data_IF_719341108871
#
_entry.id   IF_719341108871
#
_cell.length_a   1.000
_cell.length_b   1.000
_cell.length_c   1.000
_cell.angle_alpha   90.00
_cell.angle_beta   90.00
_cell.angle_gamma   90.00
#
_symmetry.space_group_name_H-M   'P 1'
#
loop_
_entity.id
_entity.type
_entity.pdbx_description
1 polymer ?
#
# COMPACT_ATOMS: atom_id res chain seq x y z
N UNK A 1 -46.64 45.38 57.59
CA UNK A 1 -46.83 43.80 57.87
C UNK A 1 -46.80 43.12 56.55
N UNK A 2 -46.23 42.82 55.72
CA UNK A 2 -45.79 41.23 55.13
C UNK A 2 -44.51 41.33 54.74
N UNK A 3 -44.13 40.24 55.15
CA UNK A 3 -42.53 39.82 54.97
C UNK A 3 -42.11 39.33 53.99
N UNK A 4 -40.83 39.02 53.75
CA UNK A 4 -40.10 37.97 53.16
C UNK A 4 -40.13 38.06 51.65
N UNK A 5 -38.68 37.79 50.63
CA UNK A 5 -37.24 37.41 51.00
C UNK A 5 -36.76 37.26 49.83
N UNK A 6 -35.24 37.36 49.52
CA UNK A 6 -34.38 36.47 48.77
C UNK A 6 -34.85 35.88 46.95
N UNK A 7 -33.99 35.99 45.97
CA UNK A 7 -32.79 35.83 46.08
C UNK A 7 -31.73 36.39 44.72
N UNK A 8 -31.05 36.80 45.09
CA UNK A 8 -30.35 37.13 43.53
C UNK A 8 -29.80 35.71 43.68
N UNK A 9 -29.53 35.48 41.81
CA UNK A 9 -28.96 34.53 41.23
C UNK A 9 -28.60 34.41 39.89
N UNK A 10 -27.67 35.11 38.99
CA UNK A 10 -26.40 34.68 37.91
C UNK A 10 -26.98 34.86 36.64
N UNK A 11 -26.68 35.07 35.52
CA UNK A 11 -27.07 34.78 34.06
C UNK A 11 -26.04 33.41 33.66
N UNK A 12 -27.11 32.48 33.19
CA UNK A 12 -26.51 31.32 32.79
C UNK A 12 -26.39 31.11 31.47
N UNK A 13 -24.72 31.91 31.11
CA UNK A 13 -24.57 31.60 29.75
C UNK A 13 -23.94 30.43 28.92
N UNK A 14 -25.28 29.73 28.26
CA UNK A 14 -25.07 28.21 27.34
C UNK A 14 -23.93 29.11 25.87
N UNK A 15 -22.56 28.76 26.25
CA UNK A 15 -21.40 28.84 25.41
C UNK A 15 -21.75 27.53 24.64
N UNK A 16 -22.34 27.21 23.29
CA UNK A 16 -22.44 26.57 22.06
C UNK A 16 -21.02 26.44 21.51
N UNK A 17 -19.89 26.04 22.22
CA UNK A 17 -18.87 25.93 21.65
C UNK A 17 -18.62 25.42 20.17
N UNK A 18 -17.90 25.59 19.07
CA UNK A 18 -17.69 25.53 18.12
C UNK A 18 -17.09 23.67 17.89
N UNK A 19 -17.56 22.99 17.04
CA UNK A 19 -17.32 21.50 16.97
C UNK A 19 -16.04 21.67 15.84
N UNK A 20 -15.09 21.80 16.30
CA UNK A 20 -13.68 22.04 15.34
C UNK A 20 -13.57 20.59 15.25
N UNK A 21 -14.27 19.57 14.50
CA UNK A 21 -13.66 18.49 14.00
C UNK A 21 -11.97 18.47 13.60
N UNK A 22 -11.10 18.08 13.92
CA UNK A 22 -9.94 17.98 13.62
C UNK A 22 -9.95 16.84 12.25
N UNK A 23 -9.69 17.10 11.47
CA UNK A 23 -8.31 16.35 10.33
C UNK A 23 -7.15 15.90 11.17
N UNK A 24 -7.53 14.89 11.35
CA UNK A 24 -6.49 14.03 12.14
C UNK A 24 -6.57 12.41 11.43
N UNK A 25 -5.45 12.01 11.14
CA UNK A 25 -5.29 10.69 10.30
C UNK A 25 -6.12 9.70 9.69
N UNK A 26 -6.13 10.10 8.20
CA UNK A 26 -7.07 9.24 7.25
C UNK A 26 -6.93 7.74 7.04
N UNK A 27 -5.92 7.18 7.19
CA UNK A 27 -5.74 6.16 7.46
C UNK A 27 -5.53 5.02 8.24
N UNK A 28 -5.55 5.12 9.28
CA UNK A 28 -5.76 3.86 10.67
C UNK A 28 -7.57 4.26 10.72
N UNK A 29 -8.01 5.32 10.64
CA UNK A 29 -9.48 5.52 10.47
C UNK A 29 -10.72 5.02 10.12
N UNK A 30 -10.63 3.92 8.90
CA UNK A 30 -11.13 4.14 7.78
C UNK A 30 -12.58 2.83 8.38
N UNK A 31 -12.20 1.81 8.58
CA UNK A 31 -12.74 0.79 9.32
C UNK A 31 -13.47 1.06 10.71
N UNK A 32 -12.73 1.41 11.54
CA UNK A 32 -13.62 2.38 12.60
C UNK A 32 -14.20 3.36 12.73
N UNK A 33 -14.46 4.31 11.35
CA UNK A 33 -15.17 5.01 11.16
C UNK A 33 -16.35 4.84 10.21
N UNK A 34 -16.42 3.33 9.73
CA UNK A 34 -17.52 2.52 8.89
C UNK A 34 -18.23 1.87 10.12
N UNK A 35 -17.66 1.44 10.85
CA UNK A 35 -18.30 0.94 11.99
C UNK A 35 -19.05 1.31 13.16
N UNK A 36 -18.21 2.67 13.52
CA UNK A 36 -18.95 3.62 14.00
C UNK A 36 -20.12 4.36 13.16
N UNK A 37 -20.19 4.63 12.14
CA UNK A 37 -21.22 5.33 10.74
C UNK A 37 -22.66 4.00 11.20
N UNK A 38 -22.21 2.81 11.17
CA UNK A 38 -23.09 2.28 11.06
C UNK A 38 -24.01 1.58 12.16
N UNK A 39 -23.08 1.94 13.52
CA UNK A 39 -23.89 1.69 14.89
C UNK A 39 -24.78 2.91 14.96
N UNK A 40 -24.40 4.42 14.70
CA UNK A 40 -24.75 5.68 14.66
C UNK A 40 -26.37 5.43 13.76
N UNK A 41 -26.05 4.43 12.77
CA UNK A 41 -27.54 3.90 11.71
C UNK A 41 -28.02 3.50 12.35
N UNK A 42 -27.68 2.24 13.14
CA UNK A 42 -28.50 1.51 13.83
C UNK A 42 -29.22 2.15 14.97
N UNK A 43 -28.66 3.38 15.83
CA UNK A 43 -29.33 3.73 16.91
C UNK A 43 -29.80 4.76 16.53
N UNK A 44 -30.11 5.08 15.34
CA UNK A 44 -31.00 6.23 14.85
C UNK A 44 -32.23 5.72 13.71
N UNK A 45 -32.12 4.59 13.52
CA UNK A 45 -33.48 3.14 13.29
C UNK A 45 -34.01 2.94 14.33
N UNK A 46 -33.65 2.88 15.60
CA UNK A 46 -33.89 2.05 16.52
C UNK A 46 -35.33 3.44 17.41
N UNK A 47 -35.12 4.79 17.44
CA UNK A 47 -35.19 5.86 17.38
C UNK A 47 -36.08 6.78 16.45
N UNK A 48 -36.37 5.94 15.44
CA UNK A 48 -37.36 6.61 14.19
C UNK A 48 -36.43 7.54 13.55
N UNK A 49 -35.40 7.73 13.65
CA UNK A 49 -34.96 9.29 13.09
C UNK A 49 -34.39 8.81 11.52
N UNK A 50 -35.36 9.14 10.60
CA UNK A 50 -35.51 8.67 9.47
C UNK A 50 -34.59 9.59 8.67
N UNK A 51 -34.43 11.17 8.72
CA UNK A 51 -33.65 12.03 8.05
C UNK A 51 -32.25 12.21 8.93
N UNK A 52 -32.18 11.48 10.20
CA UNK A 52 -30.64 11.30 10.85
C UNK A 52 -29.81 9.95 9.89
N UNK A 53 -31.11 8.81 9.60
CA UNK A 53 -30.62 7.45 8.89
C UNK A 53 -30.14 8.01 7.65
N UNK A 54 -30.86 8.43 6.89
CA UNK A 54 -30.65 9.00 5.43
C UNK A 54 -29.28 9.51 5.20
N UNK A 55 -29.15 10.53 6.09
CA UNK A 55 -27.83 11.49 6.54
C UNK A 55 -26.20 10.87 6.20
N UNK A 56 -26.75 9.78 7.52
CA UNK A 56 -25.71 8.74 8.01
C UNK A 56 -25.04 7.59 7.19
N UNK A 57 -26.54 7.45 6.03
CA UNK A 57 -26.18 6.45 4.61
C UNK A 57 -25.16 6.80 3.81
N UNK A 58 -25.90 8.55 3.37
CA UNK A 58 -25.01 8.92 2.35
C UNK A 58 -23.41 9.36 3.04
N UNK A 59 -22.92 9.57 4.48
CA UNK A 59 -21.78 9.67 4.72
C UNK A 59 -21.28 7.79 4.79
N UNK A 60 -21.68 7.49 4.77
CA UNK A 60 -21.35 5.54 5.01
C UNK A 60 -21.08 5.32 3.47
N UNK A 61 -22.21 6.01 2.62
CA UNK A 61 -21.46 5.47 1.18
C UNK A 61 -20.38 6.36 0.71
N UNK A 62 -20.04 7.89 1.06
CA UNK A 62 -18.81 8.45 0.91
C UNK A 62 -17.57 7.67 1.75
N UNK A 63 -17.58 7.83 2.39
CA UNK A 63 -16.59 6.51 3.27
C UNK A 63 -16.64 5.38 2.65
N UNK A 64 -17.42 4.32 2.09
CA UNK A 64 -16.67 3.74 1.33
C UNK A 64 -16.31 4.02 -0.19
N UNK A 65 -16.87 4.68 -1.28
CA UNK A 65 -16.41 5.28 -2.20
C UNK A 65 -14.81 6.10 -2.21
N UNK A 66 -14.84 6.78 -1.06
CA UNK A 66 -13.63 7.71 -0.88
C UNK A 66 -12.63 6.94 -0.32
N UNK A 67 -12.70 6.48 1.12
CA UNK A 67 -11.84 5.37 2.06
C UNK A 67 -11.50 4.17 1.05
N UNK A 68 -10.92 4.49 0.27
CA UNK A 68 -9.69 3.55 -0.12
C UNK A 68 -9.13 2.58 1.12
N UNK A 69 -9.86 1.58 1.53
CA UNK A 69 -8.98 0.70 2.32
C UNK A 69 -7.65 0.66 2.12
N UNK A 70 -6.87 0.69 3.22
CA UNK A 70 -5.60 0.35 2.97
C UNK A 70 -5.09 -1.07 2.87
N UNK A 71 -6.21 -1.86 2.38
CA UNK A 71 -6.48 -3.22 1.29
C UNK A 71 -6.07 -2.63 0.07
N UNK A 72 -6.21 -1.81 -0.72
CA UNK A 72 -5.06 -1.37 -1.90
C UNK A 72 -3.52 -2.35 -1.42
N UNK A 73 -3.19 -2.76 -0.18
CA UNK A 73 -2.39 -3.50 0.39
C UNK A 73 -2.05 -4.46 -0.78
N UNK A 74 -3.33 -5.17 -1.13
CA UNK A 74 -3.84 -6.16 -1.66
C UNK A 74 -2.94 -5.98 -3.34
N UNK A 75 -3.20 -4.92 -3.93
CA UNK A 75 -3.06 -4.51 -5.03
C UNK A 75 -1.48 -4.19 -5.41
N UNK A 76 -1.18 -3.23 -4.37
CA UNK A 76 0.58 -3.21 -4.29
C UNK A 76 0.85 -4.66 -3.74
N UNK A 77 1.05 -5.31 -2.95
CA UNK A 77 1.74 -6.34 -2.55
C UNK A 77 1.39 -7.35 -4.10
N UNK A 78 0.33 -7.83 -4.75
CA UNK A 78 0.17 -8.42 -5.96
C UNK A 78 0.88 -7.81 -6.66
N UNK A 79 0.82 -6.43 -6.76
CA UNK A 79 2.17 -5.76 -7.99
C UNK A 79 3.38 -5.94 -8.10
N UNK A 80 3.87 -6.31 -6.34
CA UNK A 80 5.33 -6.18 -6.03
C UNK A 80 5.72 -7.91 -6.22
N UNK A 81 4.61 -8.80 -6.20
CA UNK A 81 5.04 -10.32 -6.09
C UNK A 81 4.99 -10.64 -7.33
N UNK A 82 4.12 -9.85 -8.80
CA UNK A 82 3.95 -9.35 -10.22
C UNK A 82 5.94 -9.41 -10.65
N UNK A 83 6.11 -8.10 -10.20
CA UNK A 83 7.72 -7.50 -9.94
C UNK A 83 8.49 -8.74 -9.79
N UNK A 84 9.07 -9.46 -8.64
CA UNK A 84 9.42 -10.81 -8.20
C UNK A 84 9.46 -11.40 -9.09
N UNK A 85 8.61 -12.19 -9.75
CA UNK A 85 8.41 -13.44 -10.79
C UNK A 85 8.54 -12.82 -12.11
N UNK A 86 8.75 -11.56 -12.47
CA UNK A 86 9.21 -11.20 -13.63
C UNK A 86 10.95 -10.92 -13.56
N UNK A 87 11.01 -10.89 -12.47
CA UNK A 87 12.77 -10.18 -12.02
C UNK A 87 13.24 -12.01 -12.09
N UNK A 88 12.55 -13.05 -11.23
CA UNK A 88 13.05 -14.44 -11.08
C UNK A 88 13.13 -14.70 -12.95
N UNK A 89 12.64 -15.02 -13.38
CA UNK A 89 12.26 -15.56 -15.10
C UNK A 89 13.24 -14.53 -15.66
N UNK A 90 13.43 -13.32 -15.68
CA UNK A 90 14.35 -12.40 -16.25
C UNK A 90 16.10 -13.17 -15.84
N UNK A 91 15.90 -13.52 -14.33
CA UNK A 91 17.18 -14.15 -13.57
C UNK A 91 17.37 -15.65 -14.58
N UNK A 92 16.31 -16.24 -14.55
CA UNK A 92 16.81 -17.48 -15.51
C UNK A 92 17.23 -17.31 -16.84
N UNK A 93 16.57 -16.69 -17.16
CA UNK A 93 16.94 -16.59 -19.28
C UNK A 93 18.73 -15.93 -19.22
N UNK A 94 18.99 -15.03 -18.17
CA UNK A 94 20.36 -14.40 -18.00
C UNK A 94 21.38 -15.49 -17.84
N UNK A 95 20.44 -16.30 -16.93
CA UNK A 95 21.81 -17.42 -16.35
C UNK A 95 21.78 -18.57 -17.54
N UNK A 96 20.72 -18.22 -18.37
CA UNK A 96 20.66 -19.64 -19.72
C UNK A 96 22.02 -18.77 -20.73
N UNK A 97 21.45 -17.37 -21.03
CA UNK A 97 22.39 -16.48 -21.95
C UNK A 97 23.98 -16.55 -21.24
N UNK A 98 24.53 -16.73 -19.99
CA UNK A 98 25.94 -17.39 -19.60
C UNK A 98 25.91 -18.35 -19.99
N UNK A 99 25.36 -19.23 -19.83
CA UNK A 99 25.58 -20.89 -20.29
C UNK A 99 25.77 -21.04 -21.53
N UNK A 100 25.11 -20.70 -22.29
CA UNK A 100 25.38 -20.67 -24.25
C UNK A 100 26.57 -19.93 -24.54
N UNK A 101 26.98 -18.38 -23.67
CA UNK A 101 28.21 -17.81 -24.04
C UNK A 101 29.42 -18.40 -23.97
N UNK A 102 29.49 -19.55 -22.39
CA UNK A 102 30.46 -20.10 -22.01
C UNK A 102 30.61 -21.62 -23.26
N UNK A 103 29.76 -21.85 -23.42
CA UNK A 103 29.29 -23.38 -24.18
C UNK A 103 30.23 -22.92 -25.75
N UNK A 104 29.76 -21.79 -26.23
CA UNK A 104 30.51 -20.90 -27.24
C UNK A 104 31.61 -20.90 -26.87
N UNK A 105 32.34 -19.95 -25.70
CA UNK A 105 33.44 -20.20 -25.44
C UNK A 105 34.50 -21.29 -26.02
N UNK A 106 33.81 -22.26 -24.78
CA UNK A 106 34.79 -23.30 -24.94
C UNK A 106 34.63 -24.36 -26.47
N UNK A 107 33.77 -24.11 -27.06
CA UNK A 107 33.34 -24.53 -28.91
C UNK A 107 35.56 -23.59 -29.50
N UNK A 108 34.92 -22.21 -28.95
CA UNK A 108 36.05 -21.95 -30.17
C UNK A 108 37.82 -21.91 -29.14
N UNK A 109 37.89 -21.97 -28.37
CA UNK A 109 38.64 -22.94 -27.83
C UNK A 109 39.05 -24.08 -28.17
N UNK A 110 38.16 -25.16 -28.54
CA UNK A 110 38.73 -26.47 -28.84
C UNK A 110 39.51 -26.13 -30.36
N UNK A 111 38.62 -25.28 -31.25
CA UNK A 111 39.02 -25.00 -32.61
C UNK A 111 40.40 -24.29 -32.45
N UNK A 112 41.16 -23.62 -31.18
CA UNK A 112 42.26 -22.66 -31.51
C UNK A 112 41.65 -21.40 -32.30
N UNK A 113 40.46 -20.91 -32.01
CA UNK A 113 39.89 -19.37 -32.81
C UNK A 113 39.73 -18.37 -31.60
N UNK A 114 41.67 -17.87 -31.84
CA UNK A 114 41.57 -16.83 -30.95
C UNK A 114 40.75 -15.75 -31.12
N UNK A 115 40.46 -15.49 -31.93
CA UNK A 115 39.94 -13.94 -32.43
C UNK A 115 38.15 -14.57 -31.60
N UNK A 116 37.54 -15.45 -31.82
CA UNK A 116 35.90 -15.77 -30.66
C UNK A 116 36.62 -15.89 -29.52
N UNK A 117 37.96 -16.80 -29.12
CA UNK A 117 37.54 -16.47 -27.60
C UNK A 117 37.36 -15.14 -26.90
N UNK A 118 38.93 -14.26 -27.75
CA UNK A 118 38.46 -13.24 -27.38
C UNK A 118 37.19 -12.15 -27.14
N UNK A 119 36.51 -12.50 -28.13
CA UNK A 119 35.11 -12.09 -28.24
C UNK A 119 34.14 -12.49 -27.40
N UNK A 120 34.10 -13.79 -27.10
CA UNK A 120 32.77 -14.22 -26.36
C UNK A 120 33.41 -14.40 -24.53
N UNK A 121 34.92 -14.46 -24.38
CA UNK A 121 35.44 -13.95 -23.36
C UNK A 121 34.36 -12.79 -22.93
N UNK A 122 35.40 -11.49 -23.82
CA UNK A 122 33.95 -10.10 -23.41
C UNK A 122 32.74 -10.12 -23.25
N UNK A 123 32.06 -11.08 -24.10
CA UNK A 123 30.76 -11.32 -24.22
C UNK A 123 30.03 -11.81 -22.61
N UNK A 124 30.80 -12.74 -22.14
CA UNK A 124 31.20 -13.78 -21.00
C UNK A 124 30.87 -12.32 -19.93
N UNK A 125 31.70 -11.63 -19.77
CA UNK A 125 32.04 -11.03 -18.65
C UNK A 125 30.54 -9.84 -19.04
N UNK A 126 30.35 -9.31 -19.80
CA UNK A 126 28.98 -8.17 -19.67
C UNK A 126 27.59 -8.93 -19.59
N UNK A 127 27.47 -10.58 -19.79
CA UNK A 127 26.29 -11.53 -19.61
C UNK A 127 26.35 -11.42 -17.92
N UNK A 128 27.83 -11.68 -17.18
CA UNK A 128 27.62 -11.49 -16.09
C UNK A 128 27.16 -10.62 -15.47
N UNK A 129 27.78 -9.17 -15.96
CA UNK A 129 27.08 -8.07 -15.24
C UNK A 129 25.86 -7.56 -15.17
N UNK A 130 24.54 -8.31 -16.54
CA UNK A 130 23.59 -7.99 -16.56
C UNK A 130 22.96 -9.48 -15.49
N UNK A 131 23.22 -10.01 -15.57
CA UNK A 131 23.08 -11.41 -14.36
C UNK A 131 23.05 -10.64 -12.94
N UNK A 132 24.14 -9.81 -12.22
CA UNK A 132 24.08 -9.51 -11.16
C UNK A 132 23.31 -8.57 -10.98
N UNK A 133 22.91 -7.16 -12.29
CA UNK A 133 22.07 -6.05 -12.12
C UNK A 133 20.67 -7.16 -11.84
N UNK A 134 20.28 -8.07 -12.78
CA UNK A 134 18.79 -8.62 -11.93
C UNK A 134 18.90 -8.88 -10.51
N UNK A 135 19.99 -9.62 -10.63
CA UNK A 135 20.25 -10.22 -8.98
C UNK A 135 20.07 -9.04 -7.91
N UNK A 136 20.61 -7.52 -7.95
CA UNK A 136 20.65 -7.08 -7.23
C UNK A 136 19.25 -6.28 -7.06
N UNK A 137 17.95 -6.02 -7.99
CA UNK A 137 17.05 -6.00 -8.65
C UNK A 137 16.13 -6.55 -7.98
N UNK A 138 16.43 -7.73 -7.87
CA UNK A 138 15.26 -8.83 -7.58
C UNK A 138 15.20 -8.58 -5.88
N UNK A 139 16.80 -8.24 -5.46
CA UNK A 139 17.20 -8.71 -3.86
C UNK A 139 15.92 -7.31 -3.31
N UNK A 140 16.45 -6.18 -4.03
CA UNK A 140 15.57 -5.03 -3.74
C UNK A 140 14.02 -5.30 -3.99
N UNK A 141 13.46 -5.70 -4.42
CA UNK A 141 12.35 -5.88 -4.81
C UNK A 141 11.47 -6.97 -4.07
N UNK A 142 11.93 -8.01 -3.61
CA UNK A 142 12.07 -8.86 -2.65
C UNK A 142 11.99 -7.93 -1.36
N UNK A 143 13.45 -7.12 -0.62
CA UNK A 143 13.01 -6.69 0.39
C UNK A 143 11.84 -5.46 0.51
N UNK A 144 11.20 -5.13 -0.65
CA UNK A 144 10.01 -3.78 -0.74
C UNK A 144 8.77 -4.76 -0.34
N UNK A 145 8.47 -5.82 -1.02
CA UNK A 145 7.69 -7.09 -0.48
C UNK A 145 7.82 -7.53 0.60
N UNK A 146 9.02 -7.81 1.08
CA UNK A 146 8.73 -8.04 2.72
C UNK A 146 8.43 -6.78 3.24
N UNK A 147 8.64 -6.08 3.33
CA UNK A 147 8.24 -4.82 4.31
C UNK A 147 6.68 -4.79 4.14
N UNK A 148 6.32 -4.13 2.40
CA UNK A 148 4.76 -4.35 2.57
C UNK A 148 3.90 -5.42 3.12
N UNK A 149 4.22 -6.37 3.47
CA UNK A 149 3.88 -7.75 4.49
C UNK A 149 3.92 -7.69 5.91
N UNK A 150 4.14 -6.59 6.34
CA UNK A 150 4.69 -6.75 7.76
C UNK A 150 3.31 -5.31 8.01
#
# INVERSE_FOLDING_TARGET
MKSIKKLSLIPLVLALTAGYSTMASAYENCNAKRAALENQIRIAQQYGNINKVNSLKRALANVNAYCVDNNNSGNVTQSLEKKVQKLEEKLADKKSDVAEVKADLNKAKAKGDAKKVAKYQAKLAEKQAEVQAVQQELKAARAELAASKR
#
